data_IF_524608212021
#
_entry.id   IF_524608212021
#
_cell.length_a   1.000
_cell.length_b   1.000
_cell.length_c   1.000
_cell.angle_alpha   90.00
_cell.angle_beta   90.00
_cell.angle_gamma   90.00
#
_symmetry.space_group_name_H-M   'P 1'
#
loop_
_entity.id
_entity.type
_entity.pdbx_description
1 polymer ?
#
# COMPACT_ATOMS: atom_id res chain seq x y z
N UNK A 1 58.19 -54.08 36.77
CA UNK A 1 56.01 -53.04 36.55
C UNK A 1 56.90 -52.15 35.63
N UNK A 2 56.46 -52.06 35.17
CA UNK A 2 56.62 -51.13 33.40
C UNK A 2 56.06 -50.93 32.37
N UNK A 3 54.92 -51.76 32.38
CA UNK A 3 54.52 -51.65 31.01
C UNK A 3 52.79 -51.83 30.95
N UNK A 4 51.69 -51.62 31.68
CA UNK A 4 50.85 -51.60 31.96
C UNK A 4 50.46 -50.50 31.55
N UNK A 5 51.02 -49.20 32.59
CA UNK A 5 50.47 -48.01 32.75
C UNK A 5 50.46 -47.34 31.49
N UNK A 6 51.31 -47.14 30.24
CA UNK A 6 51.79 -46.98 29.01
C UNK A 6 50.58 -47.46 28.52
N UNK A 7 49.91 -48.70 28.04
CA UNK A 7 48.67 -49.49 27.11
C UNK A 7 47.85 -48.73 27.45
N UNK A 8 46.97 -48.08 28.41
CA UNK A 8 45.75 -47.27 28.28
C UNK A 8 45.93 -46.02 28.39
N UNK A 9 47.25 -45.42 28.48
CA UNK A 9 47.28 -43.74 28.08
C UNK A 9 47.13 -42.94 26.94
N UNK A 10 47.49 -44.29 25.93
CA UNK A 10 47.41 -43.49 24.39
C UNK A 10 45.36 -44.11 24.11
N UNK A 11 44.75 -44.78 24.10
CA UNK A 11 43.50 -44.96 23.91
C UNK A 11 42.58 -43.70 24.81
N UNK A 12 43.08 -43.45 25.83
CA UNK A 12 42.62 -42.31 26.78
C UNK A 12 42.59 -40.50 26.37
N UNK A 13 43.93 -40.78 25.81
CA UNK A 13 44.14 -39.23 25.00
C UNK A 13 43.71 -38.99 23.54
N UNK A 14 43.42 -40.34 23.00
CA UNK A 14 42.41 -40.25 21.80
C UNK A 14 41.11 -39.90 21.99
N UNK A 15 40.83 -40.31 23.03
CA UNK A 15 39.17 -39.86 23.39
C UNK A 15 39.05 -38.78 24.21
N UNK A 16 39.72 -38.17 24.59
CA UNK A 16 39.92 -36.70 25.28
C UNK A 16 39.89 -36.02 23.89
N UNK A 17 41.01 -36.22 23.17
CA UNK A 17 41.20 -34.98 21.64
C UNK A 17 39.70 -34.76 20.56
N UNK A 18 38.65 -36.06 21.34
CA UNK A 18 37.35 -36.24 20.41
C UNK A 18 36.30 -35.39 21.07
N UNK A 19 36.54 -35.12 22.41
CA UNK A 19 35.30 -34.27 22.69
C UNK A 19 35.52 -32.79 22.29
N UNK A 20 36.30 -32.52 21.97
CA UNK A 20 35.96 -30.97 21.40
C UNK A 20 35.52 -30.58 20.26
N UNK A 21 35.90 -31.66 19.18
CA UNK A 21 35.23 -31.23 18.39
C UNK A 21 33.94 -31.04 17.61
N UNK A 22 33.03 -32.42 18.98
CA UNK A 22 31.37 -32.89 18.86
C UNK A 22 31.09 -31.52 19.74
N UNK A 23 31.57 -30.24 20.13
CA UNK A 23 31.46 -28.81 20.90
C UNK A 23 31.85 -28.19 19.75
N UNK A 24 31.99 -28.01 19.10
CA UNK A 24 32.26 -27.14 17.78
C UNK A 24 30.99 -26.45 16.93
N UNK A 25 30.23 -27.41 17.04
CA UNK A 25 28.85 -27.79 15.98
C UNK A 25 27.69 -26.75 16.74
N UNK A 26 27.77 -25.85 18.00
CA UNK A 26 27.08 -24.78 18.80
C UNK A 26 26.72 -23.81 17.91
N UNK A 27 27.16 -23.72 16.76
CA UNK A 27 26.69 -22.10 16.31
C UNK A 27 25.44 -22.55 15.49
N UNK A 28 24.08 -21.86 16.46
CA UNK A 28 23.25 -21.50 15.71
C UNK A 28 23.09 -21.05 14.72
N UNK A 29 22.29 -22.23 13.54
CA UNK A 29 22.80 -21.25 11.63
C UNK A 29 21.63 -19.88 11.85
N UNK A 30 22.65 -19.30 11.26
CA UNK A 30 22.56 -17.62 11.23
C UNK A 30 20.83 -17.01 10.79
N UNK A 31 19.97 -18.28 10.56
CA UNK A 31 18.75 -18.07 9.81
C UNK A 31 18.31 -19.15 10.86
N UNK A 32 18.52 -19.57 12.18
CA UNK A 32 17.54 -19.94 13.04
C UNK A 32 17.28 -18.85 14.43
N UNK A 33 17.79 -17.21 14.26
CA UNK A 33 17.46 -16.10 14.81
C UNK A 33 16.31 -15.70 13.77
N UNK A 34 16.44 -15.86 12.41
CA UNK A 34 15.16 -15.26 11.45
C UNK A 34 13.71 -16.53 11.71
N UNK A 35 14.22 -17.31 11.56
CA UNK A 35 12.90 -18.45 11.91
C UNK A 35 12.08 -18.14 13.27
N UNK A 36 12.60 -17.30 14.38
CA UNK A 36 12.36 -17.07 15.79
C UNK A 36 11.72 -15.77 15.24
N UNK A 37 12.11 -15.10 13.94
CA UNK A 37 10.52 -14.08 13.41
C UNK A 37 9.32 -14.23 14.54
N UNK A 38 8.38 -12.55 14.27
CA UNK A 38 7.35 -13.17 14.80
C UNK A 38 6.27 -13.52 13.55
N UNK A 39 5.49 -14.08 13.83
CA UNK A 39 4.80 -15.00 12.97
C UNK A 39 3.35 -13.77 12.38
N UNK A 40 4.01 -14.12 11.16
CA UNK A 40 2.96 -12.62 10.62
C UNK A 40 1.36 -13.15 10.37
N UNK A 41 0.50 -12.20 10.87
CA UNK A 41 -0.93 -12.15 10.92
C UNK A 41 -1.32 -12.24 10.15
N UNK A 42 -2.50 -13.03 9.78
CA UNK A 42 -3.13 -13.13 8.92
C UNK A 42 -3.68 -11.92 7.70
N UNK A 43 -3.63 -11.22 7.00
CA UNK A 43 -4.32 -10.01 6.58
C UNK A 43 -5.72 -9.95 6.84
N UNK A 44 -6.39 -8.88 8.08
CA UNK A 44 -7.96 -8.87 7.48
C UNK A 44 -8.70 -8.09 6.90
N UNK A 45 -7.59 -7.22 5.64
CA UNK A 45 -7.73 -6.89 4.51
C UNK A 45 -7.57 -7.46 3.63
N UNK A 46 -8.52 -8.03 2.98
CA UNK A 46 -8.18 -8.90 1.85
C UNK A 46 -8.22 -8.15 0.26
N UNK A 47 -7.89 -8.96 -0.57
CA UNK A 47 -7.82 -8.60 -2.06
C UNK A 47 -6.74 -7.38 -2.01
N UNK A 48 -6.83 -6.92 -3.74
CA UNK A 48 -5.07 -5.61 -3.77
C UNK A 48 -6.19 -4.66 -3.38
N UNK A 49 -5.06 -4.02 -2.53
CA UNK A 49 -5.03 -2.59 -2.02
C UNK A 49 -4.65 -1.70 -2.66
N UNK A 50 -5.55 -0.87 -3.80
CA UNK A 50 -4.29 0.02 -4.89
C UNK A 50 -4.00 1.33 -3.67
N UNK A 51 -4.91 1.81 -2.88
CA UNK A 51 -4.46 3.11 -2.03
C UNK A 51 -5.05 2.89 -0.54
N UNK A 52 -3.94 2.96 0.31
CA UNK A 52 -3.85 3.51 1.67
C UNK A 52 -3.44 4.79 1.96
N UNK A 53 -4.22 5.66 2.69
CA UNK A 53 -4.07 6.93 3.50
C UNK A 53 -4.49 7.29 4.14
N UNK A 54 -3.49 8.03 5.57
CA UNK A 54 -3.48 8.75 6.36
C UNK A 54 -4.66 9.48 6.42
N UNK A 55 -6.05 9.70 7.29
CA UNK A 55 -6.70 11.19 7.39
C UNK A 55 -7.20 10.86 9.30
N UNK A 56 -7.13 12.22 9.68
CA UNK A 56 -7.53 12.61 10.76
C UNK A 56 -7.47 11.15 12.07
N UNK A 57 -6.42 10.81 12.28
CA UNK A 57 -6.01 9.66 13.02
C UNK A 57 -6.77 8.37 12.72
N UNK A 58 -7.16 8.05 11.31
CA UNK A 58 -7.66 6.91 10.91
C UNK A 58 -6.68 6.44 9.72
N UNK A 59 -6.54 5.35 9.15
CA UNK A 59 -6.29 4.54 7.67
C UNK A 59 -7.34 4.34 7.16
N UNK A 60 -7.26 4.77 6.55
CA UNK A 60 -7.98 4.34 5.27
C UNK A 60 -7.82 3.56 4.13
N UNK A 61 -8.36 2.58 3.88
CA UNK A 61 -7.74 1.84 2.68
C UNK A 61 -9.04 1.75 1.24
N UNK A 62 -8.47 1.88 0.16
CA UNK A 62 -9.25 1.31 -0.86
C UNK A 62 -8.70 -0.34 -1.22
N UNK A 63 -9.73 -0.91 -1.74
CA UNK A 63 -9.95 -2.21 -2.81
C UNK A 63 -11.28 -2.47 -3.82
N UNK A 64 -11.61 -1.17 -3.69
CA UNK A 64 -12.99 -1.36 -4.56
C UNK A 64 -14.47 -1.10 -3.11
N UNK A 65 -14.29 -1.72 -1.93
CA UNK A 65 -14.94 -0.92 -0.86
C UNK A 65 -13.85 0.06 -0.23
N UNK A 66 -14.63 0.96 0.74
CA UNK A 66 -13.84 1.84 1.48
C UNK A 66 -13.81 1.32 2.56
N UNK A 67 -12.69 1.14 3.48
CA UNK A 67 -12.72 0.81 4.94
C UNK A 67 -11.56 1.93 5.53
N UNK A 68 -12.18 1.88 6.96
CA UNK A 68 -10.96 2.61 7.60
C UNK A 68 -10.64 1.40 8.87
N UNK A 69 -9.86 1.95 9.69
CA UNK A 69 -9.38 1.61 11.12
C UNK A 69 -8.66 2.46 11.55
N UNK A 70 -8.69 2.72 13.01
CA UNK A 70 -8.15 3.52 14.36
C UNK A 70 -6.16 3.39 13.94
N UNK A 71 -5.62 4.47 13.49
CA UNK A 71 -4.36 4.45 12.61
C UNK A 71 -3.47 3.33 12.96
N UNK A 72 -2.52 3.50 13.16
CA UNK A 72 -1.27 2.16 13.46
C UNK A 72 -1.60 1.46 14.88
N UNK A 73 -2.33 1.82 15.86
CA UNK A 73 -2.40 1.40 17.23
C UNK A 73 -3.58 0.73 17.22
N UNK A 74 -4.23 0.25 16.29
CA UNK A 74 -5.07 -0.62 16.60
C UNK A 74 -4.81 -1.58 15.61
N UNK A 75 -4.89 -2.78 15.38
CA UNK A 75 -4.29 -4.02 14.39
C UNK A 75 -5.59 -4.20 14.35
N UNK A 76 -6.37 -5.15 12.78
CA UNK A 76 -7.22 -5.59 12.58
C UNK A 76 -8.42 -5.40 12.65
N UNK A 77 -8.72 -4.17 13.19
CA UNK A 77 -10.41 -3.77 13.19
C UNK A 77 -10.53 -2.92 11.92
N UNK A 78 -10.22 -3.04 10.58
CA UNK A 78 -10.99 -2.65 9.35
C UNK A 78 -12.59 -2.46 9.61
N UNK A 79 -13.12 -1.15 9.25
CA UNK A 79 -14.84 -0.95 9.34
C UNK A 79 -14.87 -0.45 8.35
N UNK A 80 -15.90 -0.63 7.50
CA UNK A 80 -16.53 -0.18 6.46
C UNK A 80 -17.28 0.92 6.15
N UNK A 81 -16.93 1.64 5.62
CA UNK A 81 -17.33 2.72 4.97
C UNK A 81 -18.63 3.18 4.24
N UNK A 82 -19.41 3.68 4.32
CA UNK A 82 -20.30 4.29 3.09
C UNK A 82 -20.19 4.60 2.03
N UNK A 83 -19.55 4.34 1.02
CA UNK A 83 -19.27 5.03 -0.55
C UNK A 83 -20.35 5.86 -1.31
N UNK A 84 -19.87 6.96 -1.81
CA UNK A 84 -20.48 7.96 -2.33
C UNK A 84 -21.59 6.79 -3.62
N UNK A 85 -22.97 6.97 -3.57
CA UNK A 85 -23.71 5.81 -4.78
C UNK A 85 -23.28 4.72 -5.04
N UNK A 86 -22.77 4.10 -3.90
CA UNK A 86 -22.36 2.55 -3.90
C UNK A 86 -21.56 2.32 -4.61
N UNK A 87 -20.61 3.24 -5.30
CA UNK A 87 -19.64 3.38 -6.15
C UNK A 87 -18.18 2.40 -5.72
N UNK A 88 -17.38 2.08 -6.66
CA UNK A 88 -15.88 1.29 -6.11
C UNK A 88 -15.02 2.44 -5.77
N UNK A 89 -14.31 2.50 -4.60
CA UNK A 89 -13.16 3.30 -4.57
C UNK A 89 -12.04 2.43 -5.26
N UNK A 90 -10.98 3.54 -6.08
CA UNK A 90 -10.53 2.99 -6.63
C UNK A 90 -9.23 3.84 -6.32
N UNK A 91 -9.11 4.83 -5.55
CA UNK A 91 -7.63 5.47 -5.08
C UNK A 91 -8.68 6.63 -4.23
N UNK A 92 -7.35 6.82 -2.93
CA UNK A 92 -7.64 8.20 -2.18
C UNK A 92 -6.36 9.38 -2.13
N UNK A 93 -6.66 10.20 -1.58
CA UNK A 93 -5.74 10.84 -1.07
C UNK A 93 -6.11 11.83 -0.04
N UNK A 94 -5.51 12.76 1.12
CA UNK A 94 -5.50 13.64 1.75
C UNK A 94 -4.76 14.91 1.64
N UNK A 95 -5.28 15.81 2.38
CA UNK A 95 -4.78 16.92 3.02
C UNK A 95 -5.55 17.01 4.41
N UNK A 96 -4.66 18.05 5.05
CA UNK A 96 -4.79 17.96 6.12
C UNK A 96 -5.83 18.15 6.88
N UNK A 97 -7.59 19.05 6.09
CA UNK A 97 -8.69 18.94 6.58
C UNK A 97 -9.72 18.02 5.89
N UNK A 98 -9.02 17.45 4.88
CA UNK A 98 -10.08 17.31 3.13
C UNK A 98 -9.61 15.68 3.15
N UNK A 99 -9.96 14.75 3.18
CA UNK A 99 -10.31 12.89 2.70
C UNK A 99 -10.60 13.27 1.18
N UNK A 100 -10.15 12.81 -0.02
CA UNK A 100 -10.63 12.88 -1.22
C UNK A 100 -10.52 11.05 -2.16
N UNK A 101 -11.56 10.81 -2.90
CA UNK A 101 -11.49 9.77 -3.25
C UNK A 101 -12.35 9.54 -4.75
N UNK A 102 -11.45 8.87 -5.47
CA UNK A 102 -12.05 8.86 -6.95
C UNK A 102 -12.69 7.50 -6.59
N UNK A 103 -13.97 7.82 -7.08
CA UNK A 103 -15.25 6.86 -7.31
C UNK A 103 -15.52 6.29 -8.53
N UNK A 104 -15.70 5.01 -8.90
CA UNK A 104 -15.98 4.70 -10.35
C UNK A 104 -17.08 3.54 -9.93
N UNK A 105 -17.72 3.56 -11.33
CA UNK A 105 -18.86 2.46 -11.50
C UNK A 105 -18.74 0.79 -11.29
N UNK A 106 -19.54 -0.11 -11.25
CA UNK A 106 -19.48 -1.17 -11.13
C UNK A 106 -18.78 -1.75 -12.05
N UNK A 107 -18.77 -1.23 -12.93
CA UNK A 107 -17.31 -1.88 -14.57
C UNK A 107 -15.89 -0.86 -14.34
N UNK A 108 -15.74 -0.63 -12.99
CA UNK A 108 -14.68 0.39 -12.85
C UNK A 108 -14.41 1.65 -14.10
N UNK A 109 -15.51 2.04 -14.53
CA UNK A 109 -15.98 2.85 -15.40
C UNK A 109 -16.39 4.86 -14.96
N UNK A 110 -16.48 6.05 -15.51
CA UNK A 110 -16.93 6.97 -15.25
C UNK A 110 -16.46 7.03 -13.40
N UNK A 111 -14.91 7.23 -13.61
CA UNK A 111 -14.78 7.76 -12.20
C UNK A 111 -14.92 9.26 -11.79
N UNK A 112 -15.11 9.44 -10.49
CA UNK A 112 -15.79 10.56 -10.00
C UNK A 112 -14.73 11.07 -8.53
N UNK A 113 -14.73 12.12 -8.64
CA UNK A 113 -14.17 12.78 -7.10
C UNK A 113 -14.85 13.07 -5.95
N UNK A 114 -14.66 12.18 -4.97
CA UNK A 114 -15.78 13.01 -3.91
C UNK A 114 -15.13 13.62 -2.88
N UNK A 115 -15.02 14.07 -2.04
CA UNK A 115 -14.50 14.27 -0.91
C UNK A 115 -15.36 14.62 0.62
N UNK A 116 -14.63 14.38 1.69
CA UNK A 116 -15.17 14.45 2.36
C UNK A 116 -13.74 14.74 4.13
N UNK A 117 -14.72 16.05 4.76
CA UNK A 117 -14.20 16.36 5.84
C UNK A 117 -14.01 15.49 7.30
N UNK A 118 -14.84 14.29 7.28
CA UNK A 118 -15.02 13.47 8.49
C UNK A 118 -14.39 12.19 7.94
N UNK A 119 -14.16 12.05 6.90
CA UNK A 119 -13.91 10.45 6.28
C UNK A 119 -14.86 9.38 6.10
N UNK A 120 -16.46 9.89 6.53
CA UNK A 120 -17.44 9.31 6.58
C UNK A 120 -18.28 9.94 5.51
N UNK A 121 -19.13 10.86 5.49
CA UNK A 121 -20.00 11.12 4.85
C UNK A 121 -19.54 12.50 3.15
N UNK A 122 -19.26 12.07 2.40
CA UNK A 122 -18.88 12.36 0.97
C UNK A 122 -19.92 13.21 -0.12
N UNK A 123 -19.21 14.07 -0.68
CA UNK A 123 -19.93 14.99 -1.03
C UNK A 123 -19.10 15.17 -2.85
N UNK A 124 -19.82 15.27 -3.72
CA UNK A 124 -19.08 15.27 -5.18
C UNK A 124 -18.23 16.87 -5.15
N UNK A 125 -17.07 16.02 -5.78
CA UNK A 125 -15.98 17.15 -6.36
C UNK A 125 -16.72 18.12 -7.31
N UNK A 126 -16.20 19.75 -7.05
CA UNK A 126 -16.63 20.33 -9.00
C UNK A 126 -16.42 19.46 -9.70
N UNK A 127 -15.27 19.07 -9.83
CA UNK A 127 -14.72 17.83 -11.13
C UNK A 127 -15.31 16.92 -11.82
N UNK A 128 -16.29 16.43 -10.73
CA UNK A 128 -17.15 15.44 -11.09
C UNK A 128 -18.45 15.90 -11.44
N UNK A 129 -18.37 17.37 -11.59
CA UNK A 129 -19.87 17.83 -12.33
C UNK A 129 -19.58 18.12 -13.74
N UNK A 130 -18.38 18.09 -14.53
CA UNK A 130 -18.48 18.58 -15.96
C UNK A 130 -18.55 16.83 -16.69
N UNK A 131 -18.04 17.08 -18.20
CA UNK A 131 -18.35 16.13 -18.97
C UNK A 131 -17.06 14.77 -18.52
N UNK A 132 -15.80 15.38 -18.05
CA UNK A 132 -15.09 14.54 -17.80
C UNK A 132 -14.35 13.78 -16.94
N UNK A 133 -14.18 12.54 -17.46
CA UNK A 133 -14.00 10.95 -16.46
C UNK A 133 -12.73 10.99 -16.16
N UNK A 134 -12.56 11.25 -14.67
CA UNK A 134 -11.44 11.11 -13.39
C UNK A 134 -11.02 9.95 -13.90
N UNK A 135 -9.54 9.32 -14.30
CA UNK A 135 -9.13 7.88 -14.42
C UNK A 135 -7.96 7.66 -12.88
N UNK A 136 -7.49 8.54 -12.85
CA UNK A 136 -6.31 8.50 -11.13
C UNK A 136 -6.16 9.52 -10.91
N UNK A 137 -5.68 9.40 -9.14
CA UNK A 137 -5.61 10.40 -8.51
C UNK A 137 -4.41 9.91 -7.84
N UNK A 138 -3.37 10.92 -8.12
CA UNK A 138 -2.13 11.12 -7.22
C UNK A 138 -1.59 11.93 -6.08
N UNK A 139 -1.91 11.18 -5.09
CA UNK A 139 -1.46 11.82 -4.09
C UNK A 139 -0.16 12.86 -3.53
N UNK A 140 -0.30 14.05 -3.23
CA UNK A 140 0.97 14.14 -2.95
C UNK A 140 1.12 14.95 -1.47
N UNK A 141 1.90 15.80 -0.91
CA UNK A 141 2.21 16.95 0.27
C UNK A 141 1.20 17.56 -0.16
N UNK A 142 0.43 18.22 0.62
CA UNK A 142 -0.19 19.26 0.40
C UNK A 142 -1.73 19.05 -0.60
N UNK A 143 -1.73 18.00 -0.91
CA UNK A 143 -2.87 17.91 -2.14
C UNK A 143 -2.95 16.86 -3.25
N UNK A 144 -3.13 16.70 -4.43
CA UNK A 144 -3.20 15.56 -5.00
C UNK A 144 -3.50 16.24 -6.64
N UNK A 145 -2.71 15.33 -7.86
CA UNK A 145 -2.57 15.69 -9.56
C UNK A 145 -4.26 14.20 -9.37
N UNK A 146 -4.71 14.91 -10.63
CA UNK A 146 -5.57 14.04 -11.20
C UNK A 146 -5.71 14.29 -12.61
N UNK A 147 -6.29 12.94 -13.27
CA UNK A 147 -6.20 12.97 -14.97
C UNK A 147 -7.28 12.80 -15.61
N UNK A 148 -7.94 13.58 -16.35
CA UNK A 148 -8.94 13.57 -17.08
C UNK A 148 -8.89 13.04 -18.26
N UNK A 149 -9.89 12.24 -18.89
CA UNK A 149 -10.05 12.23 -20.70
C UNK A 149 -11.35 12.97 -21.09
N UNK A 150 -10.77 14.01 -21.84
CA UNK A 150 -12.35 14.35 -22.93
C UNK A 150 -12.18 13.81 -23.77
N UNK A 151 -13.78 13.03 -23.83
CA UNK A 151 -14.20 12.11 -24.73
C UNK A 151 -14.77 11.05 -24.47
N UNK A 152 -15.43 10.16 -24.90
CA UNK A 152 -15.78 9.27 -24.40
C UNK A 152 -15.32 7.57 -24.94
N UNK A 153 -14.17 7.98 -24.67
CA UNK A 153 -12.77 6.85 -24.63
C UNK A 153 -12.79 5.80 -23.92
N UNK A 154 -12.79 4.84 -23.92
CA UNK A 154 -12.95 3.79 -22.97
C UNK A 154 -11.41 3.36 -22.44
N UNK A 155 -11.38 3.00 -21.35
CA UNK A 155 -9.16 1.99 -21.23
C UNK A 155 -8.57 1.46 -22.30
N UNK A 156 -9.59 1.13 -23.07
CA UNK A 156 -9.20 -0.02 -24.60
C UNK A 156 -8.78 1.16 -25.61
N UNK A 157 -9.38 2.36 -25.70
CA UNK A 157 -9.22 3.74 -26.81
C UNK A 157 -8.94 4.94 -26.11
N UNK A 158 -8.19 5.19 -25.56
CA UNK A 158 -7.31 6.26 -24.62
C UNK A 158 -8.08 7.56 -25.76
N UNK A 159 -9.06 8.44 -25.01
CA UNK A 159 -9.65 9.55 -25.51
C UNK A 159 -8.28 10.43 -26.32
N UNK A 160 -8.37 11.16 -27.28
CA UNK A 160 -7.38 11.80 -28.34
C UNK A 160 -6.95 13.29 -27.28
N UNK A 161 -7.58 13.34 -26.15
CA UNK A 161 -6.69 14.52 -25.22
C UNK A 161 -7.12 14.21 -23.38
N UNK A 162 -6.05 13.91 -23.14
CA UNK A 162 -6.18 13.89 -21.67
C UNK A 162 -5.91 15.81 -20.77
N UNK A 163 -6.37 15.91 -19.95
CA UNK A 163 -6.08 17.06 -18.84
C UNK A 163 -5.65 16.60 -17.58
N UNK A 164 -4.63 17.10 -17.43
CA UNK A 164 -4.02 17.24 -15.92
C UNK A 164 -4.64 18.31 -14.76
N UNK A 165 -5.19 18.11 -13.67
CA UNK A 165 -5.43 18.84 -13.04
C UNK A 165 -4.70 18.62 -11.82
N UNK A 166 -4.16 19.78 -11.06
CA UNK A 166 -3.57 19.94 -9.52
C UNK A 166 -4.87 20.57 -8.56
N UNK A 167 -4.93 19.95 -7.53
CA UNK A 167 -5.69 20.31 -6.54
C UNK A 167 -4.65 20.67 -5.19
N UNK A 168 -4.09 21.68 -4.46
CA UNK A 168 -3.59 21.90 -3.50
C UNK A 168 -4.41 22.79 -2.29
N UNK A 169 -5.73 22.99 -2.64
CA UNK A 169 -6.31 23.54 -2.09
C UNK A 169 -7.49 24.42 -2.92
N UNK A 170 -7.19 24.47 -4.53
CA UNK A 170 -7.59 25.06 -5.51
C UNK A 170 -7.69 24.03 -6.74
N UNK A 171 -8.23 23.83 -7.26
CA UNK A 171 -8.18 23.33 -8.52
C UNK A 171 -7.29 24.19 -9.68
N UNK A 172 -6.46 23.70 -10.42
CA UNK A 172 -5.65 24.49 -11.26
C UNK A 172 -5.48 23.27 -12.75
N UNK A 173 -6.01 23.81 -14.09
CA UNK A 173 -5.64 22.71 -14.83
C UNK A 173 -4.54 23.47 -15.16
N UNK A 174 -3.85 21.98 -15.58
CA UNK A 174 -2.53 22.24 -16.34
C UNK A 174 -2.39 21.99 -17.53
N UNK A 175 -1.61 22.91 -18.06
CA UNK A 175 -1.54 22.56 -19.67
C UNK A 175 -0.47 21.56 -20.05
N UNK A 176 -1.07 20.92 -21.38
CA UNK A 176 -0.49 19.49 -22.00
C UNK A 176 1.00 20.24 -22.02
N UNK A 177 0.73 21.26 -22.77
CA UNK A 177 2.03 21.79 -23.09
C UNK A 177 3.79 21.33 -22.25
N UNK A 178 3.20 21.29 -21.22
CA UNK A 178 4.50 21.51 -19.97
C UNK A 178 4.65 19.59 -20.34
N UNK A 179 4.09 18.48 -20.83
CA UNK A 179 4.72 17.65 -20.75
C UNK A 179 5.21 16.86 -21.95
N UNK A 180 5.89 17.90 -23.04
CA UNK A 180 6.47 17.04 -23.45
C UNK A 180 8.03 16.65 -23.60
N UNK A 181 8.08 15.45 -22.40
CA UNK A 181 8.90 14.71 -22.25
C UNK A 181 8.39 13.46 -21.90
N UNK A 182 8.35 12.72 -22.19
CA UNK A 182 7.65 10.66 -21.70
C UNK A 182 7.97 10.54 -20.49
N UNK A 183 6.62 11.07 -20.09
CA UNK A 183 6.35 10.67 -18.40
C UNK A 183 6.25 9.53 -18.42
N UNK A 184 6.73 8.82 -17.72
CA UNK A 184 6.76 7.31 -17.31
C UNK A 184 5.18 7.03 -16.98
N UNK A 185 4.46 6.58 -17.58
CA UNK A 185 3.19 5.77 -16.63
C UNK A 185 4.00 4.59 -15.98
N UNK A 186 4.26 4.51 -14.68
CA UNK A 186 4.70 3.69 -13.95
C UNK A 186 3.52 2.69 -13.47
N UNK A 187 3.92 1.78 -14.17
CA UNK A 187 2.96 0.57 -13.71
C UNK A 187 3.23 -0.60 -12.63
#
# INVERSE_FOLDING_TARGET
MTDQKRLYLFPLLALAALLPVLSACTNEPIFSTIESEIPLRDPTLEGKVPSLVQFQGYLYACNGRLKRKLGIAAPGSWQEVARPENRRCAALAATDSTLYGLFQNGAWQDGKIYSSTDGVKWSASPLSDGPDTVNRLFPTEGGFYTVTYEGTGTEQNPASSYTIYKYDGSWTKLDSSALNGNVPLGI
#
